data_IF_748868427802
#
_entry.id   IF_748868427802
#
_cell.length_a   1.000
_cell.length_b   1.000
_cell.length_c   1.000
_cell.angle_alpha   90.00
_cell.angle_beta   90.00
_cell.angle_gamma   90.00
#
_symmetry.space_group_name_H-M   'P 1'
#
loop_
_entity.id
_entity.type
_entity.pdbx_description
1 polymer ?
#
# COMPACT_ATOMS: atom_id res chain seq x y z
N UNK A 1 27.30 80.97 6.50
CA UNK A 1 27.41 79.93 5.98
C UNK A 1 27.97 78.51 5.97
N UNK A 2 27.47 77.41 5.85
CA UNK A 2 28.03 76.31 5.80
C UNK A 2 28.08 75.48 7.55
N UNK A 3 28.04 74.11 7.24
CA UNK A 3 27.28 73.01 8.09
C UNK A 3 26.70 73.05 9.02
N UNK A 4 26.38 71.85 9.75
CA UNK A 4 26.46 70.51 9.59
C UNK A 4 25.22 69.66 9.44
N UNK A 5 24.80 68.65 9.62
CA UNK A 5 23.64 67.83 10.10
C UNK A 5 24.06 67.53 11.82
N UNK A 6 23.28 66.99 12.61
CA UNK A 6 23.50 65.76 13.06
C UNK A 6 22.12 64.56 13.64
N UNK A 7 22.37 63.65 13.24
CA UNK A 7 21.79 62.36 13.92
C UNK A 7 20.81 62.51 15.11
N UNK A 8 19.79 61.98 15.29
CA UNK A 8 19.13 61.17 16.71
C UNK A 8 18.16 60.20 16.46
N UNK A 9 18.06 58.82 16.37
CA UNK A 9 16.86 57.87 16.79
C UNK A 9 16.60 57.73 18.01
N UNK A 10 15.43 57.43 18.65
CA UNK A 10 13.86 56.13 17.89
C UNK A 10 12.89 56.25 19.10
N UNK A 11 11.74 56.46 18.54
CA UNK A 11 10.95 56.16 19.55
C UNK A 11 9.76 54.87 19.22
N UNK A 12 9.44 53.85 19.86
CA UNK A 12 9.08 52.41 19.95
C UNK A 12 7.48 52.16 20.04
N UNK A 13 7.20 51.87 18.43
CA UNK A 13 5.74 51.72 18.07
C UNK A 13 5.24 50.06 18.13
N UNK A 14 4.51 49.76 19.19
CA UNK A 14 3.98 48.94 19.80
C UNK A 14 3.10 47.89 18.29
N UNK A 15 3.70 46.24 18.01
CA UNK A 15 3.38 45.48 17.49
C UNK A 15 2.00 44.99 17.99
N UNK A 16 1.11 45.44 17.15
CA UNK A 16 -0.67 44.95 16.93
C UNK A 16 -0.66 43.78 16.92
N UNK A 17 -0.75 42.69 17.09
CA UNK A 17 -1.35 41.47 16.38
C UNK A 17 -2.71 41.52 15.73
N UNK A 18 -2.47 40.83 14.80
CA UNK A 18 -3.58 40.55 14.06
C UNK A 18 -4.22 39.05 13.73
N UNK A 19 -5.38 38.69 14.18
CA UNK A 19 -5.90 37.46 13.54
C UNK A 19 -5.92 37.54 12.58
N UNK A 20 -6.02 36.12 12.44
CA UNK A 20 -6.15 35.28 10.87
C UNK A 20 -6.96 34.01 11.24
N UNK A 21 -8.12 34.23 10.60
CA UNK A 21 -9.47 33.26 10.78
C UNK A 21 -8.99 31.83 9.19
N UNK A 22 -8.91 30.96 9.58
CA UNK A 22 -8.95 29.72 8.89
C UNK A 22 -9.31 29.61 7.37
N UNK A 23 -8.33 29.93 6.68
CA UNK A 23 -9.25 29.51 5.10
C UNK A 23 -9.39 27.93 4.76
N UNK A 24 -11.03 27.73 4.19
CA UNK A 24 -11.16 26.62 4.01
C UNK A 24 -10.43 25.49 3.64
N UNK A 25 -10.46 24.12 3.76
CA UNK A 25 -9.37 23.30 3.06
C UNK A 25 -9.93 22.65 1.94
N UNK A 26 -8.62 22.64 1.04
CA UNK A 26 -9.33 22.17 -0.29
C UNK A 26 -9.19 20.71 -0.50
N UNK A 27 -10.34 20.08 -0.78
CA UNK A 27 -10.43 18.50 -1.16
C UNK A 27 -9.16 17.58 -2.17
N UNK A 28 -8.10 17.92 -2.15
CA UNK A 28 -7.76 17.60 -3.23
C UNK A 28 -6.28 16.40 -2.94
N UNK A 29 -5.88 16.53 -1.19
CA UNK A 29 -4.61 15.79 -0.65
C UNK A 29 -4.64 14.36 -0.63
N UNK A 30 -5.87 13.92 -0.82
CA UNK A 30 -5.90 12.30 -0.46
C UNK A 30 -5.10 11.26 -1.46
N UNK A 31 -4.74 11.86 -2.67
CA UNK A 31 -4.13 10.98 -3.53
C UNK A 31 -2.69 10.76 -3.68
N UNK A 32 -1.81 11.97 -3.05
CA UNK A 32 -0.65 11.82 -3.03
C UNK A 32 0.68 11.45 -1.68
N UNK A 33 -0.35 10.48 -0.75
CA UNK A 33 0.05 10.16 0.40
C UNK A 33 0.60 8.72 -0.28
N UNK A 34 0.13 8.30 -1.24
CA UNK A 34 1.00 7.23 -1.69
C UNK A 34 2.02 6.75 -2.40
N UNK A 35 2.27 8.33 -3.01
CA UNK A 35 3.25 8.62 -3.85
C UNK A 35 5.05 8.52 -2.87
N UNK A 36 5.08 9.23 -1.92
CA UNK A 36 5.81 9.71 -0.97
C UNK A 36 6.53 8.58 -0.32
N UNK A 37 5.47 7.33 -0.41
CA UNK A 37 5.98 6.33 0.36
C UNK A 37 7.24 5.15 0.01
N UNK A 38 7.62 5.76 -1.57
CA UNK A 38 8.02 4.71 -1.98
C UNK A 38 9.91 5.17 -2.30
N UNK A 39 10.16 6.13 -1.78
CA UNK A 39 11.66 6.21 -1.55
C UNK A 39 12.61 5.69 0.25
N UNK A 40 11.63 5.03 1.11
CA UNK A 40 12.27 4.60 2.02
C UNK A 40 12.71 2.73 1.93
N UNK A 41 13.26 2.84 2.08
CA UNK A 41 14.45 1.44 1.22
C UNK A 41 13.90 0.54 0.63
N UNK A 42 14.90 -0.58 0.56
CA UNK A 42 14.89 -1.78 -0.25
C UNK A 42 15.54 -1.81 -1.80
N UNK A 43 16.73 -2.24 -2.02
CA UNK A 43 17.31 -2.31 -3.89
C UNK A 43 16.18 -2.99 -4.58
N UNK A 44 15.39 -1.76 -5.52
CA UNK A 44 14.67 -2.34 -6.47
C UNK A 44 14.70 -3.53 -7.44
N UNK A 45 14.06 -4.10 -6.83
CA UNK A 45 14.28 -5.35 -7.79
C UNK A 45 13.31 -5.46 -9.06
N UNK A 46 14.19 -6.04 -9.98
CA UNK A 46 13.10 -5.60 -11.91
C UNK A 46 11.86 -6.34 -11.31
N UNK A 47 11.70 -7.21 -10.62
CA UNK A 47 10.25 -8.13 -10.21
C UNK A 47 9.55 -7.22 -9.55
N UNK A 48 9.72 -6.30 -8.40
CA UNK A 48 9.19 -5.97 -7.35
C UNK A 48 8.75 -4.49 -8.22
N UNK A 49 9.35 -3.71 -9.32
CA UNK A 49 9.11 -3.03 -10.09
C UNK A 49 7.70 -3.66 -11.34
N UNK A 50 8.13 -4.42 -11.85
CA UNK A 50 7.12 -5.45 -12.83
C UNK A 50 5.83 -5.23 -12.14
N UNK A 51 5.68 -5.86 -11.08
CA UNK A 51 4.64 -6.10 -9.88
C UNK A 51 3.83 -4.64 -10.29
N UNK A 52 4.17 -3.63 -9.78
CA UNK A 52 4.08 -2.43 -9.52
C UNK A 52 3.36 -1.77 -10.74
N UNK A 53 3.81 -1.73 -11.37
CA UNK A 53 4.10 -1.47 -12.82
C UNK A 53 2.48 -2.03 -13.46
N UNK A 54 2.44 -3.94 -13.33
CA UNK A 54 1.44 -4.25 -13.72
C UNK A 54 0.19 -3.98 -12.85
N UNK A 55 0.17 -4.00 -11.47
CA UNK A 55 -0.67 -3.39 -10.62
C UNK A 55 -1.00 -1.85 -11.20
N UNK A 56 -0.74 -0.93 -11.43
CA UNK A 56 -1.06 0.33 -11.66
C UNK A 56 -1.64 0.19 -13.16
N UNK A 57 -1.56 -0.70 -13.89
CA UNK A 57 -2.38 -0.83 -15.49
C UNK A 57 -4.01 -1.17 -15.23
N UNK A 58 -4.29 -1.88 -14.02
CA UNK A 58 -5.81 -2.19 -13.93
C UNK A 58 -6.39 -1.34 -13.78
N UNK A 59 -7.90 -1.02 -14.40
CA UNK A 59 -8.83 0.00 -14.14
C UNK A 59 -9.50 -0.24 -12.93
N UNK A 60 -9.40 1.27 -12.68
CA UNK A 60 -10.64 0.68 -11.02
C UNK A 60 -11.72 1.20 -11.62
N UNK A 61 -12.31 -0.05 -11.51
CA UNK A 61 -14.00 -0.38 -11.82
C UNK A 61 -14.55 -0.44 -10.62
N UNK A 62 -15.63 0.60 -9.94
CA UNK A 62 -16.09 0.72 -9.24
C UNK A 62 -17.16 -0.85 -8.82
N UNK A 63 -17.21 -1.57 -9.76
CA UNK A 63 -18.24 -2.88 -9.63
C UNK A 63 -17.10 -4.02 -8.86
N UNK A 64 -15.64 -3.65 -9.15
CA UNK A 64 -15.04 -4.87 -8.81
C UNK A 64 -13.91 -4.61 -7.50
N UNK A 65 -15.03 -5.70 -6.71
CA UNK A 65 -14.80 -5.59 -4.93
C UNK A 65 -13.56 -5.86 -5.05
N UNK A 66 -12.74 -6.92 -5.68
CA UNK A 66 -11.49 -7.13 -5.48
C UNK A 66 -10.03 -6.74 -5.76
N UNK A 67 -9.27 -6.38 -5.25
CA UNK A 67 -8.06 -5.28 -5.76
C UNK A 67 -7.33 -6.76 -6.84
N UNK A 68 -6.56 -5.88 -7.67
CA UNK A 68 -5.97 -6.00 -8.85
C UNK A 68 -4.57 -7.49 -8.46
N UNK A 69 -4.46 -8.65 -9.05
CA UNK A 69 -3.26 -9.57 -8.85
C UNK A 69 -2.90 -9.69 -10.18
N UNK A 70 -1.46 -10.21 -10.01
CA UNK A 70 -0.60 -10.46 -11.17
C UNK A 70 -0.52 -11.83 -11.39
N UNK A 71 -0.35 -12.72 -12.70
CA UNK A 71 -0.15 -14.03 -12.46
C UNK A 71 1.05 -14.17 -12.71
N UNK A 72 2.02 -14.86 -12.79
CA UNK A 72 3.18 -15.37 -12.35
C UNK A 72 3.51 -15.61 -13.66
N UNK A 73 3.03 -15.91 -14.99
CA UNK A 73 2.95 -16.02 -16.29
C UNK A 73 3.12 -14.66 -16.97
N UNK A 74 2.85 -14.10 -16.35
CA UNK A 74 2.64 -12.00 -17.05
C UNK A 74 4.22 -11.70 -16.30
N UNK A 75 4.51 -12.32 -15.10
CA UNK A 75 5.89 -12.12 -14.69
C UNK A 75 6.83 -12.35 -15.94
N UNK A 76 7.03 -13.61 -16.00
CA UNK A 76 8.03 -14.33 -16.75
C UNK A 76 7.98 -14.03 -18.36
N UNK A 77 6.71 -13.10 -18.50
CA UNK A 77 6.62 -12.28 -20.40
C UNK A 77 7.43 -11.34 -20.11
N UNK A 78 7.48 -10.51 -18.93
CA UNK A 78 8.00 -8.81 -18.71
C UNK A 78 9.25 -9.26 -18.48
N UNK A 79 9.79 -9.92 -17.99
CA UNK A 79 11.23 -10.29 -17.11
C UNK A 79 12.00 -11.45 -17.83
N UNK A 80 13.30 -11.19 -18.50
CA UNK A 80 14.10 -12.50 -19.10
C UNK A 80 14.35 -13.49 -18.25
N UNK A 81 15.07 -13.32 -17.22
CA UNK A 81 15.42 -13.89 -16.56
C UNK A 81 14.76 -14.66 -15.60
N UNK A 82 13.91 -15.99 -16.08
CA UNK A 82 12.86 -16.25 -15.11
C UNK A 82 13.53 -17.18 -13.68
N UNK A 83 14.89 -17.74 -13.45
CA UNK A 83 15.48 -18.12 -12.13
C UNK A 83 15.59 -16.87 -11.26
N UNK A 84 15.82 -15.66 -11.70
CA UNK A 84 16.16 -14.31 -10.65
C UNK A 84 14.52 -14.01 -10.46
N UNK A 85 13.53 -13.75 -11.63
CA UNK A 85 12.01 -13.71 -10.61
C UNK A 85 11.71 -14.46 -9.58
N UNK A 86 12.01 -15.81 -10.02
CA UNK A 86 11.62 -16.81 -8.48
C UNK A 86 11.87 -16.74 -7.50
N UNK A 87 13.63 -16.09 -7.76
CA UNK A 87 14.56 -16.18 -6.57
C UNK A 87 13.53 -14.71 -5.61
N UNK A 88 13.21 -13.93 -6.89
CA UNK A 88 12.84 -12.61 -5.63
C UNK A 88 11.70 -12.75 -5.33
N UNK A 89 10.91 -13.33 -5.92
CA UNK A 89 9.39 -13.63 -5.65
C UNK A 89 9.62 -14.43 -4.37
N UNK A 90 9.89 -15.31 -3.63
CA UNK A 90 10.48 -16.37 -2.96
C UNK A 90 10.66 -14.75 -1.99
N UNK A 91 11.74 -14.03 -2.38
CA UNK A 91 12.20 -12.89 -1.04
C UNK A 91 10.74 -12.20 -0.68
N UNK A 92 10.12 -11.51 -1.55
CA UNK A 92 9.17 -10.77 -1.40
C UNK A 92 8.48 -11.73 -0.68
N UNK A 93 8.24 -12.83 -0.71
CA UNK A 93 7.11 -13.71 -0.47
C UNK A 93 7.47 -13.68 1.32
N UNK A 94 8.87 -14.03 1.88
CA UNK A 94 9.12 -14.20 2.75
C UNK A 94 9.13 -13.11 3.69
N UNK A 95 9.51 -11.81 3.32
CA UNK A 95 9.24 -10.73 3.29
C UNK A 95 7.97 -9.61 3.87
N UNK A 96 7.05 -10.77 3.89
CA UNK A 96 5.51 -10.65 3.47
C UNK A 96 5.57 -9.44 2.53
N UNK A 97 5.67 -8.95 1.61
CA UNK A 97 5.61 -8.12 0.93
C UNK A 97 4.32 -8.06 -0.23
N UNK A 98 4.18 -9.69 -0.64
CA UNK A 98 3.53 -10.45 -1.80
C UNK A 98 3.57 -11.44 -0.86
N UNK A 99 2.01 -11.76 -1.47
CA UNK A 99 1.47 -13.19 -1.27
C UNK A 99 0.83 -14.01 -2.61
N UNK A 100 1.37 -15.68 -2.72
CA UNK A 100 0.88 -15.98 -3.95
C UNK A 100 -0.22 -16.79 -3.38
N UNK A 101 -0.99 -16.91 -4.48
CA UNK A 101 -1.86 -17.96 -4.27
C UNK A 101 -1.94 -19.05 -5.59
N UNK A 102 -2.44 -20.33 -5.56
CA UNK A 102 -2.55 -21.36 -6.72
C UNK A 102 -3.56 -21.23 -7.26
N UNK A 103 -3.66 -20.86 -8.06
CA UNK A 103 -5.22 -21.04 -8.83
C UNK A 103 -5.18 -22.71 -9.55
N UNK A 104 -6.73 -22.88 -9.39
CA UNK A 104 -7.55 -23.81 -10.43
C UNK A 104 -7.60 -23.90 -11.47
N UNK A 105 -7.02 -22.95 -12.37
CA UNK A 105 -7.02 -22.71 -13.86
C UNK A 105 -6.79 -23.37 -14.69
N UNK A 106 -5.29 -23.99 -14.15
CA UNK A 106 -4.25 -24.80 -15.05
C UNK A 106 -2.93 -25.26 -13.86
N UNK A 107 -2.35 -26.23 -14.86
CA UNK A 107 -0.84 -26.59 -13.46
C UNK A 107 0.12 -25.08 -14.25
N UNK A 108 0.55 -24.83 -12.76
CA UNK A 108 1.21 -23.87 -12.41
C UNK A 108 1.22 -22.37 -12.75
N UNK A 109 -0.64 -22.43 -12.67
CA UNK A 109 -1.35 -20.72 -12.33
C UNK A 109 -1.29 -20.15 -10.85
N UNK A 110 -0.24 -19.94 -10.79
CA UNK A 110 -0.19 -18.83 -9.82
C UNK A 110 -0.46 -17.18 -9.41
N UNK A 111 -0.87 -16.63 -8.65
CA UNK A 111 -1.74 -15.25 -8.87
C UNK A 111 -0.56 -14.81 -7.24
N UNK A 112 -0.07 -13.52 -8.13
CA UNK A 112 0.42 -12.91 -6.92
C UNK A 112 0.01 -11.40 -6.56
N UNK A 113 -0.06 -11.45 -5.24
CA UNK A 113 -1.11 -10.07 -4.69
C UNK A 113 0.01 -9.16 -3.82
N UNK A 114 -0.53 -8.15 -3.29
CA UNK A 114 0.50 -7.46 -2.41
C UNK A 114 -0.06 -7.58 -1.46
N UNK A 115 0.64 -8.37 -0.19
CA UNK A 115 0.25 -8.43 1.11
C UNK A 115 -1.05 -7.32 1.51
N UNK A 116 -0.62 -6.20 1.49
CA UNK A 116 -1.61 -5.08 1.78
C UNK A 116 -3.02 -4.96 1.43
N UNK A 117 -2.88 -5.25 0.15
CA UNK A 117 -3.90 -5.53 -0.82
C UNK A 117 -4.95 -6.31 -0.70
N UNK A 118 -4.20 -7.30 -0.17
CA UNK A 118 -4.65 -8.45 0.38
C UNK A 118 -5.89 -8.62 2.25
N UNK A 119 -4.54 -7.88 2.60
CA UNK A 119 -5.53 -7.35 3.75
C UNK A 119 -6.94 -6.35 3.92
N UNK A 120 -6.45 -5.23 3.42
CA UNK A 120 -7.14 -4.53 2.90
C UNK A 120 -8.97 -4.69 2.32
N UNK A 121 -8.43 -6.07 1.56
CA UNK A 121 -9.89 -6.72 0.91
C UNK A 121 -10.28 -7.66 2.17
N UNK A 122 -9.60 -8.30 2.72
CA UNK A 122 -10.15 -9.07 4.52
C UNK A 122 -11.06 -7.91 5.19
N UNK A 123 -10.50 -6.71 5.06
CA UNK A 123 -10.71 -5.51 5.73
C UNK A 123 -12.29 -5.16 5.53
N UNK A 124 -12.41 -5.14 4.08
CA UNK A 124 -13.49 -4.56 3.98
C UNK A 124 -14.49 -5.55 3.57
N UNK A 125 -14.34 -6.86 3.75
CA UNK A 125 -14.81 -7.72 3.65
C UNK A 125 -15.49 -7.63 5.00
N UNK A 126 -14.68 -7.90 6.12
CA UNK A 126 -15.23 -7.80 7.51
C UNK A 126 -16.10 -6.75 8.22
N UNK A 127 -15.93 -5.30 7.59
CA UNK A 127 -16.71 -4.42 7.48
C UNK A 127 -17.91 -4.46 7.08
N UNK A 128 -17.88 -4.79 5.98
CA UNK A 128 -19.63 -5.73 5.25
C UNK A 128 -20.35 -6.06 6.24
N UNK A 129 -19.51 -7.47 6.74
CA UNK A 129 -20.38 -8.83 7.60
C UNK A 129 -20.62 -7.96 9.09
N UNK A 130 -20.14 -7.04 9.56
CA UNK A 130 -20.61 -6.65 10.49
C UNK A 130 -22.18 -6.08 11.21
N UNK A 131 -22.63 -6.14 9.69
CA UNK A 131 -24.05 -5.73 9.81
C UNK A 131 -24.88 -7.19 9.92
N UNK A 132 -24.09 -8.62 9.60
CA UNK A 132 -24.96 -9.73 9.90
C UNK A 132 -24.45 -10.99 10.93
N UNK A 133 -23.45 -10.96 11.17
CA UNK A 133 -23.13 -11.85 12.43
C UNK A 133 -21.52 -11.25 13.41
N UNK A 134 -21.67 -11.28 14.89
CA UNK A 134 -20.61 -11.27 15.54
C UNK A 134 -19.64 -11.99 15.52
N UNK A 135 -20.11 -13.17 15.49
CA UNK A 135 -18.66 -14.75 15.58
C UNK A 135 -18.14 -14.40 14.30
N UNK A 136 -18.92 -14.21 13.32
CA UNK A 136 -17.65 -14.65 12.24
C UNK A 136 -16.84 -13.32 11.84
N UNK A 137 -17.09 -12.07 12.78
CA UNK A 137 -15.69 -11.34 12.91
C UNK A 137 -14.81 -12.02 13.72
N UNK A 138 -14.51 -12.90 14.99
CA UNK A 138 -13.91 -13.09 15.70
C UNK A 138 -12.83 -14.23 14.79
N UNK A 139 -13.50 -15.10 14.06
CA UNK A 139 -12.97 -16.17 12.98
C UNK A 139 -12.21 -15.32 11.90
N UNK A 140 -12.47 -14.04 11.49
CA UNK A 140 -11.99 -13.09 10.33
C UNK A 140 -10.44 -13.06 11.11
N UNK A 141 -10.90 -12.21 12.25
CA UNK A 141 -9.53 -11.60 13.25
C UNK A 141 -8.81 -12.69 13.40
N UNK A 142 -9.10 -13.57 13.96
CA UNK A 142 -8.26 -14.99 14.60
C UNK A 142 -7.35 -15.38 13.04
N UNK A 143 -7.40 -15.42 11.78
CA UNK A 143 -7.14 -15.90 10.61
C UNK A 143 -6.12 -14.61 9.77
N UNK A 144 -6.56 -13.29 10.37
CA UNK A 144 -5.70 -12.43 10.03
C UNK A 144 -4.54 -12.48 10.96
N UNK A 145 -4.55 -12.76 12.06
CA UNK A 145 -3.65 -12.44 13.15
C UNK A 145 -2.43 -13.96 12.93
N UNK A 146 -3.25 -15.42 13.05
CA UNK A 146 -2.41 -16.31 13.21
C UNK A 146 -2.30 -16.92 11.79
N UNK A 147 -3.04 -17.09 10.40
CA UNK A 147 -2.62 -17.49 9.32
C UNK A 147 -2.24 -17.00 8.28
N UNK A 148 -2.72 -15.41 8.07
CA UNK A 148 -2.20 -14.65 7.00
C UNK A 148 -0.39 -14.25 7.29
N UNK A 149 -0.22 -13.92 8.55
CA UNK A 149 0.77 -13.23 8.82
C UNK A 149 2.18 -14.88 8.97
N UNK A 150 1.64 -15.78 9.04
CA UNK A 150 2.72 -16.98 9.38
C UNK A 150 2.73 -18.10 8.44
N UNK A 151 1.59 -18.05 7.57
CA UNK A 151 1.26 -19.44 6.25
C UNK A 151 1.77 -18.14 4.71
N UNK A 152 3.15 -17.99 4.58
CA UNK A 152 3.08 -17.93 3.23
C UNK A 152 3.07 -19.02 2.13
N UNK A 153 2.51 -20.37 2.51
CA UNK A 153 2.37 -21.06 1.38
C UNK A 153 0.96 -20.80 0.01
N UNK A 154 1.00 -20.93 -0.70
CA UNK A 154 0.07 -20.42 -1.96
C UNK A 154 -0.66 -21.41 -2.02
N UNK A 155 -1.15 -22.38 -0.76
CA UNK A 155 -1.88 -22.69 -0.43
C UNK A 155 -2.13 -22.87 1.04
N UNK A 156 -3.73 -23.06 1.76
CA UNK A 156 -3.72 -23.22 3.18
C UNK A 156 -4.58 -24.60 3.71
N UNK A 157 -3.72 -25.44 3.83
CA UNK A 157 -4.10 -26.85 4.31
C UNK A 157 -5.05 -26.86 5.50
N UNK A 158 -6.03 -27.93 5.82
CA UNK A 158 -6.79 -27.81 6.84
C UNK A 158 -6.25 -28.00 7.56
N UNK A 159 -4.97 -29.16 8.41
CA UNK A 159 -4.28 -28.92 9.09
C UNK A 159 -4.29 -27.77 9.82
N UNK A 160 -3.91 -26.94 9.30
CA UNK A 160 -3.19 -25.19 9.65
C UNK A 160 -4.63 -24.45 10.13
N UNK A 161 -5.50 -25.00 10.07
CA UNK A 161 -6.77 -23.85 10.73
C UNK A 161 -7.47 -24.41 12.43
N UNK A 162 -6.44 -25.50 12.81
CA UNK A 162 -6.13 -25.78 13.85
C UNK A 162 -5.82 -25.78 15.29
#
# INVERSE_FOLDING_TARGET
MSNKIPESEPSPSRKRARNEEPEPQSENDVVNSHSLSLEENFAFSDTLMALRMMRAQFPHIQKVSVPPFVLQSQLYSSIKNRTEVDREIESLKREKVVRIFKLNTGQDDHAIMFTDDYISQIERVVKRMEENSKNDLEVFEWFKTHVVQSKLDPSIGHQELV
#
